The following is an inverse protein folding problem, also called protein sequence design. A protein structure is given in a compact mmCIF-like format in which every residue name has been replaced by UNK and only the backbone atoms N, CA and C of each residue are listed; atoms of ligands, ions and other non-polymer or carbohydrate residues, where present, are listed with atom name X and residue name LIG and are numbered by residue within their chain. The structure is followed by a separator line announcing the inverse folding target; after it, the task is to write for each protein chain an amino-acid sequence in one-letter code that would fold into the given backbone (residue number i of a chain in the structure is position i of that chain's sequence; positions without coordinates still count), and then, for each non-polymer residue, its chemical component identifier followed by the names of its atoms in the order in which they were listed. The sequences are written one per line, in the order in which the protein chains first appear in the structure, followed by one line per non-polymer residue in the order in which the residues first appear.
data_IF_389920762511
#
_entry.id   IF_389920762511
#
_cell.length_a   1.000
_cell.length_b   1.000
_cell.length_c   1.000
_cell.angle_alpha   90.00
_cell.angle_beta   90.00
_cell.angle_gamma   90.00
#
_symmetry.space_group_name_H-M   'P 1'
#
loop_
_entity.id
_entity.type
_entity.pdbx_description
1 polymer ?
#
# COMPACT_ATOMS: atom_id res chain seq x y z
N UNK A 1 -36.70 63.69 4.53
CA UNK A 1 -37.13 64.67 4.20
C UNK A 1 -37.72 65.53 5.38
N UNK A 2 -38.37 64.73 6.33
CA UNK A 2 -38.95 65.58 7.39
C UNK A 2 -38.24 65.90 8.55
N UNK A 3 -37.07 65.35 8.66
CA UNK A 3 -36.18 66.31 9.87
C UNK A 3 -35.19 67.54 8.79
N UNK A 4 -34.96 67.58 7.91
CA UNK A 4 -34.46 68.61 7.27
C UNK A 4 -35.53 70.07 7.33
N UNK A 5 -36.80 69.77 6.75
CA UNK A 5 -37.99 70.37 7.49
C UNK A 5 -38.33 71.51 8.47
N UNK A 6 -38.34 69.96 9.30
CA UNK A 6 -38.17 70.73 11.01
C UNK A 6 -37.06 71.54 11.27
N UNK A 7 -35.93 71.12 11.04
CA UNK A 7 -35.02 72.21 11.27
C UNK A 7 -34.64 73.59 10.77
N UNK A 8 -34.96 73.38 9.48
CA UNK A 8 -35.57 74.95 9.01
C UNK A 8 -36.33 75.37 9.63
N UNK A 9 -38.07 75.16 9.76
CA UNK A 9 -38.98 75.52 10.52
C UNK A 9 -38.77 76.32 11.83
N UNK A 10 -37.58 75.30 12.60
CA UNK A 10 -37.62 75.87 14.13
C UNK A 10 -36.43 76.94 14.04
N UNK A 11 -35.25 76.95 12.43
CA UNK A 11 -34.47 78.11 12.76
C UNK A 11 -35.40 79.49 12.42
N UNK A 12 -36.59 79.15 11.20
CA UNK A 12 -37.16 79.68 10.96
C UNK A 12 -38.41 80.56 11.82
N UNK A 13 -38.86 79.98 13.19
CA UNK A 13 -39.24 80.32 14.24
C UNK A 13 -38.64 80.72 15.32
N UNK A 14 -37.36 80.40 15.60
CA UNK A 14 -36.47 81.58 15.94
C UNK A 14 -35.89 82.65 16.01
N UNK A 15 -35.67 83.28 14.41
CA UNK A 15 -35.62 84.03 13.59
C UNK A 15 -36.75 84.73 13.67
N UNK A 16 -37.81 84.28 13.71
CA UNK A 16 -38.94 85.38 14.02
C UNK A 16 -39.28 85.82 15.57
N UNK A 17 -39.17 85.20 16.54
CA UNK A 17 -39.44 85.13 18.04
C UNK A 17 -38.61 86.54 18.24
N UNK A 18 -37.03 86.34 17.84
CA UNK A 18 -35.82 87.14 18.03
C UNK A 18 -36.48 88.59 16.99
N UNK A 19 -36.51 88.47 16.08
CA UNK A 19 -37.17 89.23 14.85
C UNK A 19 -38.06 90.49 16.05
N UNK A 20 -39.10 90.01 16.45
CA UNK A 20 -40.55 90.44 17.14
C UNK A 20 -40.06 91.01 18.38
N UNK A 21 -38.57 90.58 18.99
CA UNK A 21 -38.13 90.88 20.61
C UNK A 21 -36.27 92.21 19.97
N UNK A 22 -36.36 91.88 19.12
CA UNK A 22 -34.60 93.15 19.30
C UNK A 22 -34.51 93.05 17.80
N UNK A 23 -35.22 93.56 16.72
CA UNK A 23 -35.95 93.77 15.38
C UNK A 23 -35.63 93.23 14.35
N UNK A 24 -36.20 93.28 13.25
CA UNK A 24 -36.15 92.44 12.29
C UNK A 24 -35.07 91.99 11.94
N UNK A 25 -33.92 92.97 11.98
CA UNK A 25 -32.65 92.76 11.05
C UNK A 25 -31.91 91.70 11.92
N UNK A 26 -32.03 91.73 13.12
CA UNK A 26 -31.31 90.88 14.43
C UNK A 26 -32.30 89.35 14.18
N UNK A 27 -33.56 88.93 13.48
CA UNK A 27 -34.17 87.83 13.48
C UNK A 27 -33.61 87.13 12.00
N UNK A 28 -33.81 87.96 10.50
CA UNK A 28 -33.08 87.80 9.44
C UNK A 28 -31.76 86.87 9.81
N UNK A 29 -30.49 87.48 10.82
CA UNK A 29 -28.96 87.82 10.69
C UNK A 29 -29.07 86.43 11.61
N UNK A 30 -29.78 85.65 12.54
CA UNK A 30 -30.29 84.93 12.95
C UNK A 30 -30.30 83.60 12.18
N UNK A 31 -31.56 83.35 11.28
CA UNK A 31 -32.38 82.51 10.15
C UNK A 31 -30.94 82.60 9.60
N UNK A 32 -30.12 83.57 8.72
CA UNK A 32 -29.29 83.12 8.03
C UNK A 32 -28.31 82.44 8.58
N UNK A 33 -27.44 82.43 9.84
CA UNK A 33 -26.66 81.76 10.20
C UNK A 33 -27.19 80.36 10.60
N UNK A 34 -28.24 80.61 10.96
CA UNK A 34 -28.71 78.89 10.80
C UNK A 34 -28.95 78.14 9.75
N UNK A 35 -29.14 79.08 8.84
CA UNK A 35 -29.14 78.14 7.12
C UNK A 35 -27.27 78.22 6.79
N UNK A 36 -26.46 78.75 7.20
CA UNK A 36 -25.10 78.66 6.88
C UNK A 36 -24.79 77.17 7.54
N UNK A 37 -24.89 77.70 9.00
CA UNK A 37 -24.49 76.71 9.70
C UNK A 37 -25.54 74.98 9.52
N UNK A 38 -26.69 74.67 8.87
CA UNK A 38 -26.51 74.02 7.82
C UNK A 38 -26.16 73.32 6.91
N UNK A 39 -25.99 74.23 6.26
CA UNK A 39 -24.97 74.14 4.46
C UNK A 39 -24.06 73.67 5.02
N UNK A 40 -22.80 74.16 6.18
CA UNK A 40 -21.58 73.30 6.99
C UNK A 40 -21.87 72.29 6.51
N UNK A 41 -22.49 72.01 8.04
CA UNK A 41 -22.53 70.68 8.66
C UNK A 41 -23.21 69.83 7.30
N UNK A 42 -23.92 69.89 6.55
CA UNK A 42 -24.40 69.21 5.40
C UNK A 42 -22.98 69.12 4.37
N UNK A 43 -22.31 69.82 4.36
CA UNK A 43 -20.88 69.89 3.63
C UNK A 43 -19.80 69.11 4.12
N UNK A 44 -19.39 68.78 5.54
CA UNK A 44 -18.94 68.15 6.22
C UNK A 44 -19.68 66.99 6.47
N UNK A 45 -20.75 66.44 6.36
CA UNK A 45 -20.82 65.42 5.95
C UNK A 45 -20.71 64.52 4.78
N UNK A 46 -20.96 65.29 3.68
CA UNK A 46 -20.80 64.83 2.09
C UNK A 46 -19.67 64.49 1.98
N UNK A 47 -18.30 65.55 2.97
CA UNK A 47 -17.11 65.19 2.21
C UNK A 47 -16.73 63.74 3.19
N UNK A 48 -17.01 63.23 5.25
CA UNK A 48 -16.93 62.76 4.52
C UNK A 48 -17.22 61.08 4.08
N UNK A 49 -18.82 61.09 3.82
CA UNK A 49 -19.24 60.11 2.85
C UNK A 49 -18.48 59.91 1.68
N UNK A 50 -18.23 60.93 0.92
CA UNK A 50 -17.30 60.79 -0.10
C UNK A 50 -15.50 60.37 0.23
N UNK A 51 -15.64 60.45 1.61
CA UNK A 51 -14.31 59.79 1.93
C UNK A 51 -14.05 58.20 2.42
N UNK A 52 -15.30 57.58 2.85
CA UNK A 52 -15.77 56.26 3.05
C UNK A 52 -16.21 55.80 1.44
N UNK A 53 -16.67 56.29 0.62
CA UNK A 53 -16.80 55.62 -0.71
C UNK A 53 -15.24 54.96 -1.43
N UNK A 54 -14.67 55.75 -0.90
CA UNK A 54 -13.22 55.62 -1.55
C UNK A 54 -12.74 54.59 -0.45
N UNK A 55 -12.87 54.24 0.37
CA UNK A 55 -12.53 53.17 1.72
C UNK A 55 -13.71 52.40 2.02
N UNK A 56 -13.96 51.72 1.66
CA UNK A 56 -15.50 51.10 1.78
C UNK A 56 -15.59 49.90 2.62
N UNK A 57 -14.30 49.53 3.08
CA UNK A 57 -13.95 48.41 3.83
C UNK A 57 -14.35 49.17 5.29
N UNK A 58 -14.43 49.91 5.93
CA UNK A 58 -14.91 50.45 7.11
C UNK A 58 -16.41 50.79 7.15
N UNK A 59 -16.89 50.90 8.72
CA UNK A 59 -18.25 51.03 8.49
C UNK A 59 -18.16 52.09 8.25
N UNK A 60 -19.70 52.69 7.86
CA UNK A 60 -20.20 53.71 7.36
C UNK A 60 -19.83 54.93 8.69
N UNK A 61 -19.12 56.11 8.48
CA UNK A 61 -19.47 57.24 9.17
C UNK A 61 -20.80 57.61 9.91
N UNK A 62 -21.22 58.01 11.51
CA UNK A 62 -21.83 58.02 11.85
C UNK A 62 -22.78 59.58 10.79
N UNK A 63 -23.67 59.22 10.70
CA UNK A 63 -24.60 60.32 10.06
C UNK A 63 -25.70 60.95 10.97
N UNK A 64 -26.34 62.06 10.61
CA UNK A 64 -27.17 62.64 11.32
C UNK A 64 -28.46 63.05 10.25
N UNK A 65 -29.23 61.79 10.36
CA UNK A 65 -30.43 62.38 9.14
C UNK A 65 -30.88 61.15 8.43
N UNK A 66 -30.90 61.59 7.41
CA UNK A 66 -31.63 60.61 6.08
C UNK A 66 -30.54 59.65 5.78
N UNK A 67 -28.83 59.92 5.43
CA UNK A 67 -27.97 59.18 5.08
C UNK A 67 -28.28 57.87 5.90
N UNK A 68 -28.42 57.97 6.75
CA UNK A 68 -28.07 56.46 7.35
C UNK A 68 -29.37 55.60 7.23
N UNK A 69 -30.33 55.76 6.61
CA UNK A 69 -31.01 55.10 6.11
C UNK A 69 -31.20 54.42 4.69
N UNK A 70 -29.73 55.28 4.25
CA UNK A 70 -29.52 54.83 3.00
C UNK A 70 -27.91 54.18 2.49
N UNK A 71 -27.50 54.59 3.71
CA UNK A 71 -25.71 53.79 4.00
C UNK A 71 -25.52 52.65 4.78
N UNK A 72 -26.32 52.39 5.55
CA UNK A 72 -26.52 51.00 6.44
C UNK A 72 -27.26 49.82 5.52
N UNK A 73 -28.27 49.88 5.00
CA UNK A 73 -27.73 48.40 3.68
C UNK A 73 -27.24 48.53 2.96
N UNK A 74 -26.86 49.77 2.23
CA UNK A 74 -25.72 49.61 0.96
C UNK A 74 -24.74 49.33 1.45
N UNK A 75 -24.01 49.34 2.91
CA UNK A 75 -22.91 48.99 3.52
C UNK A 75 -22.95 47.10 4.01
N UNK A 76 -24.06 47.04 4.91
CA UNK A 76 -24.64 45.45 5.03
C UNK A 76 -25.06 44.71 3.71
N UNK A 77 -25.11 45.20 2.16
CA UNK A 77 -25.50 44.53 0.90
C UNK A 77 -23.69 44.18 0.96
N UNK A 78 -23.04 45.26 0.82
CA UNK A 78 -21.93 44.98 0.21
C UNK A 78 -21.03 43.93 0.55
N UNK A 79 -21.02 44.62 2.25
CA UNK A 79 -20.62 43.50 3.15
C UNK A 79 -20.81 42.02 2.70
N UNK A 80 -21.73 42.21 2.60
CA UNK A 80 -22.79 39.93 2.83
C UNK A 80 -22.11 39.70 0.92
N UNK A 81 -21.99 40.44 0.35
CA UNK A 81 -21.42 39.92 -1.33
C UNK A 81 -20.22 39.56 -1.06
N UNK A 82 -19.17 40.59 -0.43
CA UNK A 82 -17.76 39.94 0.01
C UNK A 82 -17.64 38.48 0.90
N UNK A 83 -18.16 38.61 1.83
CA UNK A 83 -18.72 36.97 2.45
C UNK A 83 -18.69 36.34 1.50
N UNK A 84 -19.37 36.21 0.43
CA UNK A 84 -20.20 35.56 -0.24
C UNK A 84 -19.26 34.76 -1.29
N UNK A 85 -18.32 35.80 -1.61
CA UNK A 85 -17.30 35.98 -2.75
C UNK A 85 -16.48 34.98 -1.94
N UNK A 86 -16.24 35.31 -0.64
CA UNK A 86 -14.94 34.60 0.24
C UNK A 86 -15.12 33.04 0.23
N UNK A 87 -16.15 32.75 0.52
CA UNK A 87 -16.67 31.84 1.44
C UNK A 87 -16.63 31.15 0.06
N UNK A 88 -17.38 31.33 -1.22
CA UNK A 88 -17.54 30.30 -2.69
C UNK A 88 -16.14 30.31 -2.98
N UNK A 89 -14.89 31.44 -2.71
CA UNK A 89 -13.43 31.03 -3.28
C UNK A 89 -12.87 30.01 -1.84
N UNK A 90 -13.03 30.30 -1.01
CA UNK A 90 -12.41 29.06 -0.02
C UNK A 90 -13.24 27.74 -0.22
N UNK A 91 -14.50 27.65 -0.79
CA UNK A 91 -15.23 26.04 -0.60
C UNK A 91 -14.36 25.86 -2.07
N UNK A 92 -14.17 26.45 -3.04
CA UNK A 92 -13.64 26.05 -4.37
C UNK A 92 -11.71 25.64 -4.00
N UNK A 93 -11.57 26.18 -3.62
CA UNK A 93 -9.78 26.03 -2.97
C UNK A 93 -9.74 24.53 -1.88
N UNK A 94 -11.18 24.69 -1.01
CA UNK A 94 -11.19 23.33 -0.27
C UNK A 94 -11.33 22.32 -1.38
N UNK A 95 -12.08 22.15 -2.24
CA UNK A 95 -12.30 21.03 -3.11
C UNK A 95 -11.01 20.62 -4.52
N UNK A 96 -10.32 22.02 -4.24
CA UNK A 96 -8.86 21.31 -5.35
C UNK A 96 -8.35 20.89 -4.47
N UNK A 97 -7.67 21.13 -2.86
CA UNK A 97 -7.20 20.56 -2.07
C UNK A 97 -7.67 19.07 -2.05
N UNK A 98 -9.03 18.94 -2.00
CA UNK A 98 -9.46 17.70 -1.75
C UNK A 98 -9.41 16.84 -2.81
N UNK A 99 -9.13 17.24 -4.28
CA UNK A 99 -8.54 16.66 -5.29
C UNK A 99 -7.66 16.54 -5.51
N UNK A 100 -6.50 17.04 -4.88
CA UNK A 100 -5.22 16.68 -5.20
C UNK A 100 -5.19 16.02 -3.99
N UNK A 101 -5.32 15.52 -2.93
CA UNK A 101 -5.18 14.38 -2.19
C UNK A 101 -5.80 13.05 -2.41
N UNK A 102 -6.52 13.24 -3.61
CA UNK A 102 -7.16 11.78 -3.77
C UNK A 102 -5.73 10.72 -4.50
N UNK A 103 -5.77 9.76 -4.42
CA UNK A 103 -4.82 8.52 -4.85
C UNK A 103 -4.96 8.10 -6.21
N UNK A 104 -5.80 8.44 -6.15
CA UNK A 104 -6.39 8.45 -7.79
C UNK A 104 -5.91 9.49 -8.94
N UNK A 105 -5.52 9.33 -9.79
CA UNK A 105 -5.54 10.45 -10.79
C UNK A 105 -6.59 11.29 -11.67
N UNK A 106 -6.78 12.34 -11.25
CA UNK A 106 -7.96 13.15 -11.58
C UNK A 106 -7.92 13.94 -12.55
N UNK A 107 -8.05 14.35 -14.00
CA UNK A 107 -7.69 15.11 -14.67
C UNK A 107 -9.08 15.95 -15.22
N UNK A 108 -9.33 17.17 -15.68
CA UNK A 108 -10.41 17.73 -16.75
C UNK A 108 -9.85 18.12 -17.71
N UNK A 109 -10.93 17.51 -18.98
CA UNK A 109 -10.83 18.00 -20.51
C UNK A 109 -11.56 18.92 -21.36
N UNK A 110 -11.36 19.82 -21.71
CA UNK A 110 -12.19 20.69 -22.69
C UNK A 110 -13.00 19.54 -23.65
N UNK A 111 -14.29 20.13 -24.47
CA UNK A 111 -15.30 19.57 -25.63
C UNK A 111 -13.81 19.05 -26.60
N UNK A 112 -12.06 19.69 -26.83
CA UNK A 112 -11.65 18.89 -27.75
C UNK A 112 -10.92 17.99 -27.70
N UNK A 113 -11.00 17.53 -26.07
CA UNK A 113 -9.88 16.72 -25.35
C UNK A 113 -8.38 16.87 -24.88
N UNK A 114 -8.52 18.80 -24.85
CA UNK A 114 -7.47 19.50 -24.35
C UNK A 114 -7.40 19.54 -23.18
N UNK A 115 -6.18 19.16 -22.35
CA UNK A 115 -6.17 19.33 -20.74
C UNK A 115 -6.28 20.45 -20.16
N UNK A 116 -7.43 20.57 -19.14
CA UNK A 116 -7.42 21.56 -18.67
C UNK A 116 -6.79 21.75 -16.68
N UNK A 117 -7.01 21.07 -16.46
CA UNK A 117 -6.30 20.63 -14.73
C UNK A 117 -6.03 19.15 -14.90
N UNK A 118 -5.21 19.11 -13.92
CA UNK A 118 -5.03 17.36 -13.63
C UNK A 118 -4.37 17.83 -11.84
N UNK A 119 -4.63 16.82 -11.17
CA UNK A 119 -4.12 16.68 -9.45
C UNK A 119 -2.36 15.82 -9.88
N UNK A 120 -1.68 16.22 -8.96
CA UNK A 120 -0.43 15.77 -8.93
C UNK A 120 -0.03 14.03 -9.52
N UNK A 121 -1.40 13.34 -8.62
CA UNK A 121 -1.22 11.80 -8.63
C UNK A 121 -1.54 11.24 -10.66
N UNK A 122 -2.47 12.53 -11.31
CA UNK A 122 -2.13 11.97 -12.78
C UNK A 122 -0.65 12.38 -13.26
N UNK A 123 -0.44 13.42 -13.40
CA UNK A 123 0.71 14.17 -13.56
C UNK A 123 1.73 13.02 -13.37
N UNK A 124 1.96 12.64 -12.22
CA UNK A 124 2.76 11.41 -12.05
C UNK A 124 2.51 10.09 -12.94
N UNK A 125 1.26 9.44 -12.99
CA UNK A 125 0.43 8.81 -14.18
C UNK A 125 0.81 8.86 -15.20
N UNK A 126 0.25 9.57 -15.92
CA UNK A 126 0.42 9.89 -17.53
C UNK A 126 1.97 10.79 -17.55
N UNK A 127 3.01 11.11 -16.68
CA UNK A 127 4.38 11.69 -16.86
C UNK A 127 3.61 13.24 -17.70
N UNK A 128 2.70 13.95 -17.18
CA UNK A 128 2.20 15.20 -17.48
C UNK A 128 2.86 16.54 -16.75
N UNK A 129 2.97 17.67 -17.68
CA UNK A 129 3.61 18.83 -16.99
C UNK A 129 2.59 19.71 -16.95
N UNK A 130 1.77 20.14 -15.83
CA UNK A 130 0.82 21.23 -16.15
C UNK A 130 1.25 22.68 -16.78
N UNK A 131 2.29 23.14 -16.25
CA UNK A 131 2.46 24.41 -17.08
C UNK A 131 2.77 24.21 -18.69
N UNK A 132 3.27 22.82 -18.95
CA UNK A 132 3.70 22.63 -20.50
C UNK A 132 2.38 22.35 -21.38
N UNK A 133 1.70 21.21 -20.57
CA UNK A 133 0.96 20.41 -21.18
C UNK A 133 -0.84 21.30 -21.55
N UNK A 134 -0.70 21.95 -20.55
CA UNK A 134 -2.28 22.66 -20.52
C UNK A 134 -2.41 23.28 -21.62
N UNK A 135 -3.58 23.13 -22.05
CA UNK A 135 -4.02 23.29 -23.76
C UNK A 135 -3.98 22.76 -24.57
N UNK A 136 -2.91 21.23 -24.15
CA UNK A 136 -2.75 20.72 -25.48
C UNK A 136 -3.70 19.15 -25.44
N UNK A 137 -3.94 18.55 -26.44
CA UNK A 137 -4.71 17.47 -26.38
C UNK A 137 -4.64 16.36 -25.83
N UNK A 138 -4.61 15.22 -24.76
CA UNK A 138 -4.69 14.36 -23.78
C UNK A 138 -3.88 13.64 -25.19
N UNK A 139 -4.61 13.28 -26.59
CA UNK A 139 -4.04 12.20 -27.57
C UNK A 139 -2.76 12.39 -27.66
N UNK A 140 -2.03 13.51 -27.82
CA UNK A 140 -0.98 13.86 -28.54
C UNK A 140 -0.02 13.31 -27.28
N UNK A 141 -0.27 13.53 -26.02
CA UNK A 141 0.51 13.44 -24.69
C UNK A 141 0.45 11.98 -24.33
N UNK A 142 -0.54 11.23 -24.30
CA UNK A 142 -0.78 9.76 -23.83
C UNK A 142 -0.64 8.92 -25.55
N UNK A 143 0.41 8.84 -26.35
CA UNK A 143 0.47 8.42 -27.65
C UNK A 143 0.39 6.73 -27.38
N UNK A 144 -0.77 6.38 -27.13
CA UNK A 144 -1.17 4.67 -27.04
C UNK A 144 -2.39 4.45 -28.38
N UNK A 145 -2.55 3.98 -29.42
CA UNK A 145 -3.61 3.45 -30.19
C UNK A 145 -4.62 3.31 -29.58
N UNK A 146 -4.72 2.76 -28.52
CA UNK A 146 -5.81 1.77 -27.69
C UNK A 146 -6.37 2.94 -27.32
N UNK A 147 -5.48 3.88 -26.49
CA UNK A 147 -6.65 5.44 -25.64
C UNK A 147 -7.06 6.16 -27.21
N UNK A 148 -6.22 6.10 -28.33
CA UNK A 148 -6.78 7.64 -29.12
C UNK A 148 -8.68 6.41 -29.37
N UNK A 149 -8.65 5.19 -29.13
CA UNK A 149 -9.86 4.92 -29.84
C UNK A 149 -10.75 4.91 -28.70
N UNK A 150 -10.19 4.43 -27.10
CA UNK A 150 -11.27 4.75 -26.48
C UNK A 150 -12.05 6.13 -26.36
N UNK A 151 -10.58 7.14 -26.38
CA UNK A 151 -10.99 8.42 -26.14
C UNK A 151 -12.43 9.13 -27.57
N UNK A 152 -11.92 8.29 -28.84
CA UNK A 152 -12.85 8.50 -29.92
C UNK A 152 -14.73 7.68 -29.52
N UNK A 153 -14.81 7.07 -28.71
CA UNK A 153 -15.83 6.95 -28.25
C UNK A 153 -16.88 7.56 -28.25
N UNK A 154 -18.67 7.48 -28.17
CA UNK A 154 -19.29 8.54 -27.45
C UNK A 154 -19.63 7.86 -25.92
N UNK A 155 -19.71 6.59 -25.69
CA UNK A 155 -19.61 6.65 -24.17
C UNK A 155 -18.28 5.50 -23.37
N UNK A 156 -17.96 5.36 -22.44
CA UNK A 156 -17.07 4.92 -21.58
C UNK A 156 -17.46 3.91 -20.29
N UNK A 157 -18.53 3.21 -20.76
CA UNK A 157 -19.03 1.95 -19.87
C UNK A 157 -17.85 0.85 -18.89
N UNK A 158 -16.86 1.25 -19.96
CA UNK A 158 -15.46 0.24 -19.27
C UNK A 158 -14.46 0.98 -19.00
N UNK A 159 -13.94 1.12 -18.10
CA UNK A 159 -12.58 1.86 -18.47
C UNK A 159 -11.48 0.66 -18.92
N UNK A 160 -10.43 1.81 -19.78
CA UNK A 160 -9.42 1.83 -20.48
C UNK A 160 -8.10 0.95 -19.32
N UNK A 161 -7.39 -0.23 -19.87
CA UNK A 161 -6.36 -0.37 -19.20
C UNK A 161 -5.45 -0.50 -20.09
N UNK A 162 -4.53 0.43 -19.89
CA UNK A 162 -3.18 1.01 -20.62
C UNK A 162 -1.79 0.29 -19.89
N UNK A 163 -1.00 -0.29 -20.51
CA UNK A 163 0.21 -0.54 -20.42
C UNK A 163 1.33 0.22 -21.02
N UNK A 164 1.87 1.17 -19.59
CA UNK A 164 2.84 2.20 -20.30
C UNK A 164 3.90 1.78 -19.62
N UNK A 165 5.65 2.23 -20.07
CA UNK A 165 6.72 2.05 -20.22
C UNK A 165 7.22 0.62 -20.22
N UNK A 166 8.14 0.16 -19.93
CA UNK A 166 9.04 -1.12 -20.75
C UNK A 166 9.95 -1.70 -19.53
N UNK A 167 10.11 -2.99 -19.29
CA UNK A 167 10.96 -3.51 -18.31
C UNK A 167 10.68 -3.27 -17.02
N UNK A 168 11.46 -3.21 -16.07
CA UNK A 168 11.00 -3.04 -14.45
C UNK A 168 10.06 -1.56 -14.01
N UNK A 169 10.43 -0.81 -14.76
CA UNK A 169 9.14 0.77 -14.58
C UNK A 169 7.98 0.33 -15.19
N UNK A 170 7.85 -0.63 -16.05
CA UNK A 170 6.35 -0.61 -16.31
C UNK A 170 5.03 -0.77 -15.64
N UNK A 171 4.28 0.49 -15.86
CA UNK A 171 2.57 0.43 -14.92
C UNK A 171 1.64 0.34 -16.20
N UNK A 172 -0.01 -0.53 -15.19
CA UNK A 172 -0.82 -0.18 -15.78
C UNK A 172 -1.33 0.75 -14.66
N UNK A 173 -1.56 1.03 -15.84
CA UNK A 173 -3.42 1.90 -15.32
C UNK A 173 -4.32 2.27 -15.85
N UNK A 174 -5.89 2.20 -14.94
CA UNK A 174 -6.81 2.22 -15.60
C UNK A 174 -7.51 3.38 -15.81
N UNK A 175 -8.06 3.38 -17.19
CA UNK A 175 -8.52 4.74 -17.34
C UNK A 175 -9.48 5.19 -17.58
N UNK A 176 -10.34 6.21 -17.10
CA UNK A 176 -12.13 6.05 -17.04
C UNK A 176 -12.18 6.93 -17.40
N UNK A 177 -12.98 7.69 -18.41
CA UNK A 177 -13.56 8.56 -19.10
C UNK A 177 -14.78 8.73 -18.49
N UNK A 178 -15.74 10.03 -18.37
CA UNK A 178 -16.57 10.54 -18.14
C UNK A 178 -16.97 11.83 -18.56
N UNK A 179 -17.88 12.33 -18.98
CA UNK A 179 -18.98 13.41 -19.42
C UNK A 179 -19.18 14.15 -18.23
N UNK A 180 -18.81 15.24 -18.07
CA UNK A 180 -19.64 16.20 -16.82
C UNK A 180 -19.78 17.66 -17.13
N UNK A 181 -20.43 18.35 -16.77
CA UNK A 181 -20.79 20.11 -17.22
C UNK A 181 -21.13 20.03 -18.43
N UNK A 182 -21.07 20.39 -18.96
CA UNK A 182 -21.05 20.98 -20.85
C UNK A 182 -19.82 20.77 -21.73
N UNK A 183 -19.99 19.71 -22.14
CA UNK A 183 -18.96 19.56 -23.07
C UNK A 183 -17.96 18.86 -22.84
N UNK A 184 -17.56 19.06 -21.26
CA UNK A 184 -16.60 18.65 -21.14
C UNK A 184 -15.99 17.17 -20.08
N UNK A 185 -14.94 16.74 -19.91
CA UNK A 185 -14.72 15.69 -19.31
C UNK A 185 -13.89 15.30 -18.32
N UNK A 186 -14.27 14.48 -17.16
CA UNK A 186 -13.37 13.99 -16.56
C UNK A 186 -12.49 12.73 -16.58
N UNK A 187 -11.30 12.84 -16.33
CA UNK A 187 -10.40 11.32 -16.59
C UNK A 187 -10.19 10.58 -15.51
N UNK A 188 -10.45 9.56 -15.12
CA UNK A 188 -9.49 9.42 -13.98
C UNK A 188 -8.81 8.31 -13.81
N UNK A 189 -7.48 8.13 -13.67
CA UNK A 189 -6.70 7.29 -13.93
C UNK A 189 -6.45 6.65 -12.17
N UNK A 190 -6.46 5.41 -12.26
CA UNK A 190 -5.55 4.25 -11.12
C UNK A 190 -4.75 3.51 -11.80
N UNK A 191 -3.90 3.36 -10.63
CA UNK A 191 -2.77 2.38 -10.84
C UNK A 191 -2.66 1.24 -10.44
N UNK A 192 -2.91 0.01 -11.33
CA UNK A 192 -3.30 -1.25 -11.26
C UNK A 192 -2.69 -2.31 -11.13
N UNK A 193 -1.27 -1.99 -11.17
CA UNK A 193 -0.43 -2.69 -11.58
C UNK A 193 -0.04 -3.37 -10.77
N UNK A 194 -0.31 -3.53 -9.32
CA UNK A 194 0.14 -4.81 -8.19
C UNK A 194 -1.03 -5.36 -8.21
N UNK A 195 -2.84 -4.72 -8.58
CA UNK A 195 -3.37 -6.00 -9.04
C UNK A 195 -3.07 -6.72 -10.29
N UNK A 196 -2.94 -6.24 -11.19
CA UNK A 196 -2.76 -7.03 -12.27
C UNK A 196 -1.78 -8.11 -11.96
N UNK A 197 -0.48 -7.82 -11.43
CA UNK A 197 0.77 -8.84 -11.24
C UNK A 197 0.05 -9.71 -10.20
N UNK A 198 -0.79 -9.25 -9.18
CA UNK A 198 -1.50 -10.67 -8.60
C UNK A 198 -2.65 -11.52 -9.32
N UNK A 199 -3.34 -10.85 -10.01
CA UNK A 199 -3.69 -11.73 -11.16
C UNK A 199 -3.72 -12.50 -12.09
N UNK A 200 -2.47 -12.22 -12.61
CA UNK A 200 -1.66 -13.03 -13.27
C UNK A 200 -0.93 -13.86 -12.67
N UNK A 201 -0.40 -13.52 -11.63
CA UNK A 201 0.34 -14.59 -10.79
C UNK A 201 -0.69 -15.64 -10.50
N UNK A 202 -1.67 -15.17 -9.96
CA UNK A 202 -2.89 -16.28 -9.62
C UNK A 202 -3.31 -17.05 -11.34
N UNK A 203 -3.40 -16.76 -12.44
CA UNK A 203 -3.75 -17.32 -13.33
C UNK A 203 -2.53 -18.20 -13.47
N UNK A 204 -1.14 -18.03 -13.78
CA UNK A 204 0.13 -18.69 -13.89
C UNK A 204 -0.05 -19.64 -12.90
N UNK A 205 -0.41 -19.26 -11.73
CA UNK A 205 -0.44 -20.72 -10.60
C UNK A 205 -1.37 -21.81 -11.33
N UNK A 206 -2.59 -21.21 -11.46
CA UNK A 206 -3.49 -22.39 -11.67
C UNK A 206 -3.39 -23.08 -12.85
N UNK A 207 -2.62 -22.45 -14.03
CA UNK A 207 -2.37 -22.95 -15.24
C UNK A 207 -1.56 -24.40 -15.15
N UNK A 208 -0.08 -23.76 -14.11
CA UNK A 208 1.05 -24.46 -13.53
C UNK A 208 0.13 -25.78 -12.87
N UNK A 209 -0.57 -25.16 -11.94
CA UNK A 209 -1.10 -26.79 -11.30
C UNK A 209 -1.64 -27.61 -11.63
N UNK A 210 -2.45 -27.18 -12.90
CA UNK A 210 -3.35 -27.93 -13.59
C UNK A 210 -2.27 -28.88 -14.97
N UNK A 211 -1.40 -28.40 -15.26
CA UNK A 211 -0.45 -28.69 -16.11
C UNK A 211 0.40 -29.82 -15.63
N UNK A 212 1.14 -29.50 -14.33
CA UNK A 212 1.74 -30.38 -13.46
C UNK A 212 0.88 -31.70 -12.79
N UNK A 213 -0.53 -31.77 -12.46
CA UNK A 213 -1.27 -32.40 -12.09
C UNK A 213 -1.67 -33.59 -13.55
N UNK A 214 -1.93 -32.64 -14.30
CA UNK A 214 -2.42 -33.29 -16.13
C UNK A 214 -0.77 -34.49 -16.45
N UNK A 215 0.21 -34.30 -16.65
CA UNK A 215 1.14 -35.16 -16.79
C UNK A 215 1.07 -36.39 -16.63
N UNK A 216 1.65 -36.35 -14.73
CA UNK A 216 1.78 -37.52 -14.10
C UNK A 216 0.43 -38.55 -13.87
N UNK A 217 -1.02 -37.97 -14.43
CA UNK A 217 -2.24 -38.38 -14.97
C UNK A 217 -2.17 -39.48 -15.99
N UNK A 218 -1.66 -38.39 -16.93
CA UNK A 218 -1.59 -39.26 -18.58
C UNK A 218 -1.13 -40.41 -18.70
N UNK A 219 0.46 -40.18 -17.46
CA UNK A 219 1.63 -41.78 -17.62
C UNK A 219 0.56 -42.77 -16.93
N UNK A 220 -0.07 -42.05 -15.71
CA UNK A 220 -0.74 -43.40 -15.14
C UNK A 220 -2.10 -44.39 -15.72
N UNK A 221 -2.37 -43.13 -16.61
CA UNK A 221 -3.60 -43.74 -17.52
C UNK A 221 -3.21 -44.95 -18.48
N UNK A 222 -2.00 -44.22 -19.09
CA UNK A 222 -0.97 -45.11 -20.16
C UNK A 222 -0.74 -46.31 -19.41
N UNK A 223 -0.08 -46.72 -18.25
CA UNK A 223 0.58 -47.95 -17.55
C UNK A 223 -0.88 -48.82 -17.46
N UNK A 224 -2.09 -47.82 -17.04
CA UNK A 224 -3.45 -49.02 -16.81
C UNK A 224 -3.72 -49.66 -18.05
N UNK A 225 -3.76 -48.43 -18.89
CA UNK A 225 -4.46 -49.16 -20.35
C UNK A 225 -2.92 -50.25 -21.10
N UNK A 226 -2.40 -49.76 -20.68
CA UNK A 226 -1.31 -50.96 -20.75
C UNK A 226 -1.41 -52.23 -20.81
N UNK A 227 -1.33 -52.31 -19.17
CA UNK A 227 -1.54 -53.53 -18.37
C UNK A 227 -3.02 -54.18 -18.31
N UNK A 228 -4.09 -53.46 -18.74
CA UNK A 228 -5.43 -53.61 -19.28
C UNK A 228 -5.44 -54.53 -20.75
N UNK A 229 -5.30 -54.19 -21.81
CA UNK A 229 -5.11 -54.49 -23.26
C UNK A 229 -3.94 -55.87 -23.44
N UNK A 230 -2.62 -55.77 -22.58
CA UNK A 230 -2.13 -56.39 -22.83
C UNK A 230 -2.17 -58.03 -22.44
N UNK A 231 -2.59 -59.17 -22.63
CA UNK A 231 -2.55 -60.29 -22.44
C UNK A 231 -2.00 -60.65 -21.20
N UNK A 232 -2.32 -61.68 -19.87
CA UNK A 232 -1.23 -62.00 -18.65
C UNK A 232 -0.54 -62.66 -19.11
N UNK A 233 -0.39 -62.97 -19.74
CA UNK A 233 0.91 -63.67 -20.60
C UNK A 233 2.19 -62.79 -21.59
N UNK A 234 1.50 -61.36 -21.84
CA UNK A 234 2.36 -61.15 -23.27
C UNK A 234 3.57 -60.07 -21.75
N UNK A 235 3.56 -59.81 -20.58
CA UNK A 235 4.26 -59.26 -19.71
C UNK A 235 5.30 -60.15 -18.88
N UNK A 236 6.16 -60.31 -19.06
CA UNK A 236 7.49 -60.60 -17.98
C UNK A 236 6.72 -60.25 -16.34
N UNK A 237 7.19 -60.89 -15.23
CA UNK A 237 6.98 -60.91 -14.30
C UNK A 237 7.89 -59.60 -13.38
N UNK A 238 9.15 -58.66 -14.44
CA UNK A 238 10.16 -58.22 -14.37
C UNK A 238 9.35 -57.07 -14.65
N UNK A 239 8.41 -56.59 -16.09
CA UNK A 239 7.99 -55.50 -16.55
C UNK A 239 6.86 -55.35 -16.01
N UNK A 240 5.62 -55.88 -15.63
CA UNK A 240 4.71 -56.09 -14.67
C UNK A 240 5.30 -55.22 -13.76
N UNK A 241 6.15 -55.75 -12.82
CA UNK A 241 6.78 -54.67 -11.10
C UNK A 241 7.35 -53.48 -11.93
N UNK A 242 8.12 -53.16 -13.32
CA UNK A 242 8.63 -52.17 -13.04
C UNK A 242 7.58 -51.04 -13.68
N UNK A 243 6.19 -51.44 -14.13
CA UNK A 243 5.41 -50.66 -14.41
C UNK A 243 4.73 -50.22 -13.48
N UNK A 244 4.29 -51.05 -12.14
CA UNK A 244 3.90 -50.67 -11.06
C UNK A 244 4.65 -50.09 -10.21
N UNK A 245 6.13 -49.78 -10.10
CA UNK A 245 7.34 -49.37 -9.82
C UNK A 245 6.96 -47.52 -10.28
N UNK A 246 7.29 -47.37 -11.69
CA UNK A 246 6.57 -46.02 -12.23
C UNK A 246 5.03 -45.43 -11.60
N UNK A 247 4.12 -46.53 -11.65
CA UNK A 247 2.75 -45.77 -10.89
C UNK A 247 3.02 -45.21 -9.73
N UNK A 248 3.34 -45.71 -8.84
CA UNK A 248 3.91 -45.66 -7.39
C UNK A 248 4.85 -44.33 -7.46
N UNK A 249 5.96 -44.52 -8.36
CA UNK A 249 5.97 -42.99 -8.11
C UNK A 249 6.07 -41.90 -8.89
N UNK A 250 5.13 -41.89 -9.59
CA UNK A 250 3.80 -41.08 -10.07
C UNK A 250 3.25 -40.80 -9.02
N UNK A 251 2.70 -41.52 -8.72
CA UNK A 251 1.52 -41.43 -7.53
C UNK A 251 2.72 -40.95 -6.39
N UNK A 252 3.30 -41.03 -5.81
CA UNK A 252 4.32 -40.08 -4.71
C UNK A 252 4.76 -38.77 -5.14
N UNK A 253 4.64 -38.82 -5.97
CA UNK A 253 5.39 -37.36 -6.96
C UNK A 253 3.83 -36.40 -6.91
N UNK A 254 2.34 -36.72 -7.44
CA UNK A 254 1.91 -36.46 -7.23
C UNK A 254 0.76 -36.04 -5.38
N UNK A 255 1.41 -36.90 -4.60
CA UNK A 255 0.59 -36.70 -3.28
C UNK A 255 1.82 -35.23 -2.67
N UNK A 256 3.47 -35.28 -3.32
CA UNK A 256 3.71 -34.31 -2.68
C UNK A 256 3.91 -33.14 -3.24
N UNK A 257 3.35 -32.92 -4.57
CA UNK A 257 2.54 -31.62 -5.23
C UNK A 257 1.36 -31.41 -4.44
N UNK A 258 0.52 -31.90 -4.08
CA UNK A 258 -0.79 -31.52 -3.39
C UNK A 258 -0.03 -31.25 -2.19
N UNK A 259 0.63 -31.51 -1.61
CA UNK A 259 1.08 -31.76 -0.05
C UNK A 259 1.83 -30.23 -0.05
N UNK A 260 2.82 -29.74 -1.02
CA UNK A 260 3.34 -28.33 -1.00
C UNK A 260 2.28 -27.44 -1.56
N UNK A 261 0.88 -27.91 -2.61
CA UNK A 261 0.08 -26.81 -2.40
C UNK A 261 -0.66 -26.54 -1.46
N UNK A 262 -1.28 -27.06 -0.39
CA UNK A 262 -1.94 -27.08 0.80
C UNK A 262 -1.02 -26.33 1.62
N UNK A 263 0.18 -27.03 1.85
CA UNK A 263 1.21 -25.83 2.74
C UNK A 263 1.12 -24.66 2.28
N UNK A 264 1.90 -24.40 1.27
CA UNK A 264 1.68 -22.77 0.21
C UNK A 264 0.54 -21.90 0.49
N UNK A 265 -0.85 -22.74 0.61
CA UNK A 265 -2.29 -22.37 0.49
C UNK A 265 -2.26 -21.82 2.44
N UNK A 266 -1.86 -22.95 2.66
CA UNK A 266 -1.83 -22.14 4.51
C UNK A 266 -1.26 -21.33 5.13
N UNK A 267 -0.21 -21.28 4.02
CA UNK A 267 1.29 -20.15 4.57
C UNK A 267 0.46 -18.67 4.32
N UNK A 268 -0.32 -18.88 2.93
CA UNK A 268 -0.51 -17.51 2.24
C UNK A 268 -1.61 -17.24 3.03
N UNK A 269 -2.72 -18.20 3.80
CA UNK A 269 -3.91 -17.92 4.31
C UNK A 269 -4.10 -17.31 5.68
N UNK A 270 -3.15 -17.92 6.47
CA UNK A 270 -3.02 -18.02 7.72
C UNK A 270 -2.30 -16.92 8.42
N UNK A 271 -2.82 -16.09 9.19
CA UNK A 271 -2.31 -15.20 9.85
C UNK A 271 -1.04 -15.17 10.40
N UNK A 272 0.14 -14.52 10.51
CA UNK A 272 1.79 -15.48 11.08
C UNK A 272 1.08 -15.24 12.81
N UNK A 273 1.17 -16.07 13.12
CA UNK A 273 1.01 -16.08 15.10
C UNK A 273 2.26 -16.22 15.49
N UNK A 274 2.41 -15.14 16.33
CA UNK A 274 3.89 -15.05 17.34
C UNK A 274 3.91 -17.21 17.84
N UNK A 275 4.99 -17.43 16.92
CA UNK A 275 5.73 -19.04 17.56
C UNK A 275 6.19 -18.98 18.78
N UNK A 276 6.49 -19.84 19.47
CA UNK A 276 7.52 -20.40 20.89
C UNK A 276 8.72 -20.09 20.24
N UNK A 277 9.36 -19.91 21.38
CA UNK A 277 11.18 -20.92 20.99
C UNK A 277 11.41 -21.82 20.53
N UNK A 278 12.01 -22.09 19.46
CA UNK A 278 12.16 -23.21 18.86
C UNK A 278 13.96 -23.62 18.86
N UNK A 279 14.11 -25.08 18.72
CA UNK A 279 15.32 -25.39 18.63
C UNK A 279 15.70 -25.79 17.28
N UNK A 280 16.19 -25.08 16.52
CA UNK A 280 16.69 -25.29 14.89
C UNK A 280 17.70 -26.23 15.02
N UNK A 281 18.09 -26.54 15.73
CA UNK A 281 19.08 -27.62 15.74
C UNK A 281 18.97 -28.61 15.86
N UNK A 282 17.92 -29.24 16.96
CA UNK A 282 16.69 -30.18 16.46
C UNK A 282 15.90 -30.38 14.74
N UNK A 283 15.28 -29.76 14.97
CA UNK A 283 14.88 -29.44 13.39
C UNK A 283 15.61 -30.02 12.45
N UNK A 284 16.94 -29.31 12.29
CA UNK A 284 17.99 -29.22 11.22
C UNK A 284 18.27 -31.06 11.20
N UNK A 285 18.38 -31.46 12.34
CA UNK A 285 19.27 -33.20 12.66
C UNK A 285 17.73 -33.74 11.97
N UNK A 286 16.74 -33.78 12.17
CA UNK A 286 15.67 -34.45 11.67
C UNK A 286 15.51 -34.02 10.47
N UNK A 287 15.72 -33.46 9.53
CA UNK A 287 15.72 -32.77 8.12
C UNK A 287 16.90 -33.87 7.08
N UNK A 288 18.23 -33.37 8.14
CA UNK A 288 19.08 -34.03 7.95
C UNK A 288 19.03 -35.75 8.06
N UNK A 289 18.48 -36.01 8.79
CA UNK A 289 18.52 -37.72 8.69
C UNK A 289 17.45 -37.80 7.49
N UNK A 290 16.27 -37.08 7.09
CA UNK A 290 15.09 -37.32 5.63
C UNK A 290 16.37 -37.28 4.59
N UNK A 291 17.10 -36.32 4.57
CA UNK A 291 17.89 -36.12 3.87
C UNK A 291 19.06 -37.13 2.90
N UNK A 292 19.89 -37.68 4.26
CA UNK A 292 20.57 -38.88 4.04
C UNK A 292 19.91 -40.01 3.67
N UNK A 293 18.55 -40.25 4.39
CA UNK A 293 18.17 -41.49 3.66
C UNK A 293 17.69 -41.34 2.34
N UNK A 294 17.47 -40.12 1.57
CA UNK A 294 16.81 -39.75 0.80
C UNK A 294 18.25 -39.90 -0.51
N UNK A 295 19.34 -39.37 -0.16
CA UNK A 295 20.62 -39.30 -0.45
C UNK A 295 21.07 -40.95 -0.72
N UNK A 296 20.25 -41.85 0.32
CA UNK A 296 20.69 -43.54 -0.02
C UNK A 296 22.59 -43.46 -0.06
N UNK A 297 23.67 -43.20 0.45
CA UNK A 297 24.48 -43.14 0.68
C UNK A 297 25.32 -42.44 -0.21
N UNK A 298 24.66 -42.18 -1.55
CA UNK A 298 24.91 -41.13 -2.56
C UNK A 298 25.86 -39.98 -2.05
N UNK A 299 25.89 -39.33 -1.14
CA UNK A 299 26.44 -38.06 -0.60
C UNK A 299 27.01 -38.45 0.64
N UNK A 300 28.36 -37.22 0.85
CA UNK A 300 28.65 -36.96 2.75
C UNK A 300 28.06 -36.01 3.15
N UNK A 301 27.88 -36.00 4.16
CA UNK A 301 26.88 -34.78 5.04
C UNK A 301 28.12 -34.52 6.05
N UNK A 302 28.10 -32.83 6.45
CA UNK A 302 28.57 -32.54 7.34
C UNK A 302 27.43 -31.35 8.33
N UNK A 303 27.20 -31.39 9.57
CA UNK A 303 27.32 -30.74 10.48
C UNK A 303 27.10 -29.76 11.19
N UNK A 304 27.47 -28.89 11.48
CA UNK A 304 28.21 -28.39 12.84
C UNK A 304 26.69 -27.10 13.05
N UNK A 305 26.14 -27.60 14.72
CA UNK A 305 24.63 -26.91 14.75
C UNK A 305 25.25 -26.58 16.46
N UNK A 306 25.00 -24.91 16.47
CA UNK A 306 24.70 -24.25 17.89
C UNK A 306 23.16 -25.04 18.63
N UNK A 307 23.63 -25.86 19.67
CA UNK A 307 22.55 -26.19 20.44
C UNK A 307 21.45 -25.55 21.31
N UNK A 308 22.33 -24.23 21.68
CA UNK A 308 22.20 -23.28 22.67
C UNK A 308 21.30 -22.43 22.01
N UNK A 309 21.39 -22.12 20.27
CA UNK A 309 20.58 -21.25 19.81
C UNK A 309 18.86 -21.27 19.56
N UNK A 310 17.93 -20.56 20.06
CA UNK A 310 16.87 -20.97 19.88
C UNK A 310 16.26 -19.32 18.66
N UNK A 311 15.31 -20.03 18.09
CA UNK A 311 14.39 -18.93 17.38
C UNK A 311 12.87 -18.99 17.81
N UNK A 312 12.43 -17.50 18.04
CA UNK A 312 10.97 -17.30 17.87
C UNK A 312 10.44 -17.09 16.64
N UNK A 313 9.87 -18.88 16.44
CA UNK A 313 8.72 -19.31 15.44
C UNK A 313 8.20 -20.26 15.53
N UNK A 314 7.14 -20.75 14.20
CA UNK A 314 6.83 -22.24 14.18
C UNK A 314 7.79 -23.30 13.94
N UNK A 315 7.61 -24.73 14.90
CA UNK A 315 8.74 -25.63 14.43
C UNK A 315 8.25 -26.07 13.08
N UNK A 316 6.79 -26.50 12.61
CA UNK A 316 6.38 -26.96 11.23
C UNK A 316 6.82 -25.86 10.27
N UNK A 317 6.84 -25.03 10.50
CA UNK A 317 7.15 -24.15 9.13
C UNK A 317 8.51 -23.64 8.89
N UNK A 318 9.31 -23.92 10.17
CA UNK A 318 10.68 -24.23 9.71
C UNK A 318 11.12 -25.01 9.39
N UNK A 319 10.53 -26.36 9.90
CA UNK A 319 11.12 -27.46 9.57
C UNK A 319 10.97 -27.98 8.14
N UNK A 320 9.57 -27.66 7.99
CA UNK A 320 9.74 -27.68 6.19
C UNK A 320 10.26 -26.68 5.16
N UNK A 321 10.97 -25.21 5.50
CA UNK A 321 11.85 -24.77 4.91
C UNK A 321 13.43 -25.18 5.16
N UNK A 322 13.59 -25.16 5.93
CA UNK A 322 14.85 -26.54 6.57
C UNK A 322 15.10 -27.49 5.41
N UNK A 323 13.90 -28.43 5.15
CA UNK A 323 13.97 -29.73 4.81
C UNK A 323 14.02 -29.91 2.74
N UNK A 324 13.07 -28.27 3.08
CA UNK A 324 13.24 -28.36 1.51
C UNK A 324 14.78 -27.96 0.47
N UNK A 325 15.05 -26.68 1.29
CA UNK A 325 16.37 -26.72 1.13
C UNK A 325 17.47 -27.80 1.23
N UNK A 326 17.17 -28.87 2.18
CA UNK A 326 18.12 -30.11 2.09
C UNK A 326 17.54 -30.98 1.41
N UNK A 327 16.34 -30.94 0.70
CA UNK A 327 15.99 -31.83 -0.13
C UNK A 327 16.47 -31.42 -1.66
N UNK A 328 16.40 -29.91 -1.86
CA UNK A 328 17.35 -29.92 -3.08
C UNK A 328 18.47 -30.00 -3.41
N UNK A 329 19.29 -29.79 -2.42
CA UNK A 329 20.88 -29.80 -1.87
C UNK A 329 20.84 -31.26 -2.38
N UNK A 330 20.33 -32.42 -2.09
CA UNK A 330 20.56 -33.81 -2.21
C UNK A 330 20.03 -34.37 -3.98
N UNK A 331 19.09 -33.19 -4.06
CA UNK A 331 18.52 -33.25 -5.89
C UNK A 331 19.60 -33.10 -6.70
N UNK A 332 19.72 -32.07 -5.83
CA UNK A 332 21.38 -30.95 -7.26
C UNK A 332 22.69 -31.36 -6.93
N UNK A 333 22.96 -32.15 -6.14
CA UNK A 333 24.29 -32.36 -6.42
C UNK A 333 24.35 -33.91 -6.92
N UNK A 334 25.79 -34.22 -7.48
CA UNK A 334 25.83 -35.51 -8.32
C UNK A 334 26.16 -36.37 -6.95
N UNK A 335 25.90 -37.88 -7.50
CA UNK A 335 26.72 -39.01 -6.72
C UNK A 335 27.96 -38.34 -5.96
N UNK A 336 28.71 -38.47 -5.19
CA UNK A 336 30.05 -38.29 -4.62
C UNK A 336 30.11 -37.24 -4.04
N UNK A 337 28.79 -35.97 -3.78
CA UNK A 337 29.26 -34.65 -3.50
C UNK A 337 29.27 -34.57 -2.11
N UNK A 338 29.31 -33.23 -1.56
CA UNK A 338 29.21 -33.06 -0.27
C UNK A 338 27.64 -32.19 -0.23
N UNK A 339 27.25 -32.59 1.07
CA UNK A 339 26.01 -30.97 2.17
C UNK A 339 26.67 -30.79 3.20
N UNK A 340 27.00 -29.75 3.39
CA UNK A 340 27.42 -28.67 4.68
C UNK A 340 26.15 -28.29 5.16
N UNK A 341 25.23 -28.52 6.61
CA UNK A 341 24.66 -27.45 7.21
C UNK A 341 25.49 -26.71 8.37
N UNK A 342 25.31 -25.81 8.33
CA UNK A 342 25.35 -24.81 9.55
C UNK A 342 24.71 -24.24 10.48
N UNK A 343 24.16 -24.24 11.66
CA UNK A 343 23.46 -23.71 12.45
C UNK A 343 24.19 -22.65 13.36
N UNK A 344 24.45 -21.28 13.40
CA UNK A 344 25.64 -20.72 13.92
C UNK A 344 24.64 -19.24 13.99
N UNK A 345 25.34 -18.40 15.12
CA UNK A 345 24.69 -17.09 15.36
C UNK A 345 25.85 -16.04 14.30
N UNK A 346 24.93 -15.71 13.94
CA UNK A 346 25.24 -14.00 13.19
C UNK A 346 25.82 -12.84 13.52
N UNK A 347 27.09 -12.56 12.86
CA UNK A 347 27.56 -10.88 13.38
C UNK A 347 26.76 -9.88 13.90
N UNK A 348 25.43 -9.24 13.45
CA UNK A 348 24.81 -8.43 13.45
C UNK A 348 23.58 -8.93 14.82
N UNK A 349 24.04 -10.75 15.51
CA UNK A 349 23.26 -10.76 16.74
C UNK A 349 22.17 -11.51 16.24
N UNK A 350 22.16 -11.95 15.28
CA UNK A 350 20.90 -12.86 14.57
C UNK A 350 21.68 -13.99 14.71
N UNK A 351 21.14 -15.04 13.69
CA UNK A 351 21.33 -16.27 13.32
C UNK A 351 21.20 -16.67 12.07
N UNK A 352 22.07 -17.65 11.71
CA UNK A 352 22.34 -18.19 10.20
C UNK A 352 22.02 -19.86 10.14
N UNK A 353 20.84 -20.03 9.34
CA UNK A 353 21.44 -21.81 9.04
C UNK A 353 21.55 -21.49 7.41
N UNK A 354 22.44 -22.22 7.07
CA UNK A 354 23.22 -22.47 5.71
C UNK A 354 23.17 -23.97 5.69
N UNK A 355 22.79 -24.17 4.12
CA UNK A 355 23.05 -25.57 3.13
C UNK A 355 23.82 -24.73 2.15
N UNK A 356 24.96 -25.68 1.96
CA UNK A 356 25.68 -25.79 1.01
C UNK A 356 26.04 -27.08 0.75
N UNK A 357 26.09 -27.19 -1.04
CA UNK A 357 26.37 -28.17 -1.43
C UNK A 357 27.32 -28.01 -2.69
N UNK A 358 27.59 -29.18 -3.06
CA UNK A 358 29.02 -29.22 -4.55
C UNK A 358 28.17 -30.06 -5.38
N UNK A 359 27.05 -29.49 -5.34
CA UNK A 359 26.06 -29.48 -7.24
C UNK A 359 26.53 -28.95 -8.33
N UNK A 360 25.84 -28.83 -9.18
CA UNK A 360 25.74 -28.07 -10.20
C UNK A 360 25.95 -26.95 -10.66
N UNK A 361 25.65 -26.21 -9.28
CA UNK A 361 25.45 -24.94 -9.20
C UNK A 361 23.82 -23.97 -10.21
N UNK A 362 24.02 -22.77 -10.43
CA UNK A 362 23.34 -22.06 -10.52
C UNK A 362 23.58 -21.31 -11.64
N UNK A 363 22.95 -20.46 -13.07
CA UNK A 363 23.12 -19.51 -13.41
C UNK A 363 22.87 -18.43 -12.85
N UNK A 364 23.67 -17.08 -12.78
CA UNK A 364 23.21 -16.21 -12.11
C UNK A 364 22.10 -15.35 -12.67
N UNK A 365 21.72 -15.36 -13.88
CA UNK A 365 20.07 -14.88 -14.46
C UNK A 365 18.79 -15.96 -14.30
N UNK A 366 19.44 -16.87 -13.26
CA UNK A 366 18.23 -17.70 -12.94
C UNK A 366 17.41 -17.18 -11.16
N UNK A 367 18.97 -17.03 -10.50
CA UNK A 367 18.89 -17.04 -9.11
C UNK A 367 17.70 -15.95 -8.80
N UNK A 368 17.36 -14.80 -9.11
CA UNK A 368 16.15 -14.28 -8.68
C UNK A 368 14.61 -14.88 -8.62
N UNK A 369 14.88 -16.02 -9.70
CA UNK A 369 13.68 -16.40 -10.04
C UNK A 369 12.95 -17.67 -9.36
N UNK A 370 14.54 -18.13 -8.80
CA UNK A 370 14.17 -19.18 -8.05
C UNK A 370 13.20 -19.63 -7.13
N UNK A 371 12.62 -18.47 -6.59
CA UNK A 371 11.75 -18.61 -5.64
C UNK A 371 10.38 -18.26 -5.94
N UNK A 372 10.22 -17.99 -7.90
CA UNK A 372 9.05 -18.03 -8.15
C UNK A 372 8.22 -19.36 -8.12
N UNK A 373 6.99 -19.55 -8.35
CA UNK A 373 5.89 -20.77 -8.09
C UNK A 373 5.99 -21.68 -9.10
N UNK A 374 6.78 -22.88 -9.18
CA UNK A 374 6.91 -23.71 -10.43
C UNK A 374 8.08 -23.30 -11.37
N UNK A 375 8.93 -22.46 -10.95
CA UNK A 375 10.10 -22.16 -11.85
C UNK A 375 11.46 -23.13 -11.26
N UNK A 376 11.69 -23.95 -12.85
CA UNK A 376 12.93 -24.95 -12.96
C UNK A 376 13.94 -24.43 -13.86
N UNK A 377 15.11 -23.72 -12.83
CA UNK A 377 16.27 -23.45 -13.97
C UNK A 377 16.30 -24.88 -15.57
N UNK A 378 16.46 -26.06 -14.81
CA UNK A 378 16.64 -27.30 -16.21
C UNK A 378 14.89 -28.05 -16.09
N UNK A 379 14.21 -27.64 -16.87
CA UNK A 379 13.03 -28.39 -16.65
C UNK A 379 13.39 -29.84 -17.74
N UNK A 380 14.35 -30.46 -18.22
CA UNK A 380 14.36 -31.67 -18.78
C UNK A 380 14.53 -32.90 -17.35
N UNK A 381 16.15 -32.29 -16.78
CA UNK A 381 16.85 -32.99 -15.21
C UNK A 381 16.03 -33.15 -14.54
N UNK A 382 15.35 -31.83 -13.88
CA UNK A 382 14.40 -31.87 -12.85
C UNK A 382 12.91 -32.44 -13.10
N UNK A 383 12.50 -33.17 -13.91
CA UNK A 383 11.62 -34.31 -14.20
C UNK A 383 11.76 -35.83 -13.61
N UNK A 384 13.38 -36.22 -14.28
CA UNK A 384 13.74 -36.91 -13.60
C UNK A 384 14.01 -36.96 -12.09
N UNK A 385 13.99 -36.31 -11.93
CA UNK A 385 14.25 -36.03 -10.06
C UNK A 385 13.29 -35.35 -9.13
N UNK A 386 12.03 -35.82 -9.71
CA UNK A 386 10.73 -35.37 -9.29
C UNK A 386 10.42 -34.02 -8.12
N UNK A 387 11.12 -33.27 -8.52
CA UNK A 387 10.79 -32.13 -7.84
C UNK A 387 9.58 -31.30 -8.37
N UNK A 388 8.98 -30.51 -7.29
CA UNK A 388 7.47 -30.02 -7.64
C UNK A 388 7.58 -27.96 -7.75
N UNK A 389 8.82 -27.89 -7.78
CA UNK A 389 9.03 -26.42 -8.12
C UNK A 389 8.35 -25.48 -7.06
N UNK A 390 8.27 -26.23 -6.22
CA UNK A 390 7.40 -25.30 -4.96
C UNK A 390 8.20 -25.06 -3.79
N UNK A 391 8.93 -25.94 -3.75
CA UNK A 391 9.89 -26.15 -2.07
C UNK A 391 10.73 -24.75 -1.98
N UNK A 392 11.74 -24.07 -3.17
CA UNK A 392 11.75 -22.72 -2.49
C UNK A 392 10.75 -21.80 -2.65
N UNK A 393 9.52 -21.66 -3.13
CA UNK A 393 8.62 -21.18 -2.75
C UNK A 393 8.20 -21.35 -1.51
N UNK A 394 7.77 -22.01 -0.81
CA UNK A 394 7.70 -21.91 0.59
C UNK A 394 8.53 -21.81 1.05
N UNK A 395 9.79 -22.49 0.95
CA UNK A 395 10.83 -21.77 2.35
C UNK A 395 11.13 -20.10 2.04
N UNK A 396 10.60 -19.29 0.74
CA UNK A 396 10.63 -18.28 0.89
C UNK A 396 9.54 -17.64 1.68
N UNK A 397 8.42 -18.55 1.30
CA UNK A 397 6.51 -17.52 2.33
C UNK A 397 7.66 -17.73 3.83
N UNK A 398 7.56 -18.76 4.30
CA UNK A 398 8.09 -19.42 5.52
C UNK A 398 9.17 -18.26 6.06
N UNK A 399 10.08 -17.98 5.33
CA UNK A 399 11.43 -17.15 5.81
C UNK A 399 10.47 -15.65 5.86
N UNK A 400 10.00 -15.11 5.06
CA UNK A 400 9.40 -13.99 5.04
C UNK A 400 8.05 -14.14 5.81
N UNK A 401 7.50 -14.59 6.64
CA UNK A 401 6.59 -14.93 7.94
C UNK A 401 7.34 -14.97 9.41
N UNK A 402 8.92 -15.17 9.08
CA UNK A 402 9.42 -15.27 10.03
C UNK A 402 11.01 -13.85 10.11
N UNK A 403 10.32 -12.81 9.82
CA UNK A 403 11.04 -11.78 9.19
C UNK A 403 13.04 -11.55 8.77
N UNK A 404 12.99 -13.27 8.34
CA UNK A 404 13.89 -13.60 7.98
C UNK A 404 14.55 -13.35 6.56
N UNK A 405 15.72 -13.63 6.35
CA UNK A 405 15.83 -13.24 4.48
C UNK A 405 16.60 -14.63 4.20
N UNK A 406 16.05 -14.94 2.80
CA UNK A 406 16.96 -16.23 2.03
C UNK A 406 18.16 -15.32 1.17
N UNK A 407 18.72 -15.85 1.78
CA UNK A 407 20.06 -15.31 0.67
C UNK A 407 20.53 -16.63 0.04
N UNK A 408 21.10 -16.13 -1.32
CA UNK A 408 21.32 -17.47 -2.41
C UNK A 408 22.52 -17.04 -2.78
N UNK A 409 23.46 -17.94 -2.96
CA UNK A 409 24.82 -17.66 -3.64
C UNK A 409 25.00 -18.98 -4.62
N UNK A 410 25.63 -18.60 -5.62
CA UNK A 410 25.47 -20.04 -6.38
C UNK A 410 26.57 -19.62 -7.59
N UNK A 411 27.76 -20.43 -7.76
CA UNK A 411 28.44 -20.85 -9.42
C UNK A 411 28.36 -21.79 -9.72
N UNK A 412 28.07 -21.62 -11.18
CA UNK A 412 27.78 -23.10 -11.93
C UNK A 412 29.01 -24.20 -12.12
N UNK A 413 29.01 -25.02 -11.64
CA UNK A 413 29.94 -25.97 -11.91
C UNK A 413 30.43 -26.08 -10.26
N UNK A 414 29.95 -25.58 -9.35
CA UNK A 414 30.80 -25.15 -8.19
C UNK A 414 30.11 -25.95 -7.00
N UNK A 415 28.56 -25.31 -6.86
CA UNK A 415 27.91 -25.53 -5.87
C UNK A 415 26.61 -24.41 -5.78
N UNK A 416 26.46 -24.80 -4.63
CA UNK A 416 25.32 -23.80 -4.31
C UNK A 416 25.38 -23.65 -2.39
N UNK A 417 24.77 -22.24 -2.13
CA UNK A 417 24.84 -21.77 -0.68
C UNK A 417 23.56 -20.81 -0.30
N UNK A 418 22.72 -22.30 -0.18
CA UNK A 418 21.33 -21.33 0.54
C UNK A 418 21.45 -20.87 2.07
N UNK A 419 21.00 -19.64 2.33
CA UNK A 419 21.30 -19.31 3.75
C UNK A 419 20.13 -18.60 4.20
N UNK A 420 19.38 -18.36 5.21
CA UNK A 420 18.14 -18.40 5.88
C UNK A 420 19.03 -17.51 7.03
N UNK A 421 18.53 -16.57 7.17
CA UNK A 421 19.00 -15.04 8.10
C UNK A 421 18.34 -14.66 9.10
N UNK A 422 18.42 -15.04 10.16
CA UNK A 422 17.39 -14.85 11.11
C UNK A 422 17.54 -13.29 11.47
N UNK A 423 17.06 -12.21 11.88
CA UNK A 423 17.17 -10.88 12.53
C UNK A 423 17.33 -11.57 14.06
N UNK A 424 17.90 -10.49 14.79
CA UNK A 424 19.01 -10.23 16.28
C UNK A 424 17.07 -10.47 17.04
N UNK A 425 16.02 -9.82 16.46
CA UNK A 425 14.76 -9.61 17.17
C UNK A 425 14.03 -11.11 17.06
N UNK A 426 14.51 -12.06 16.36
CA UNK A 426 13.91 -13.35 16.30
C UNK A 426 14.71 -14.18 17.33
N UNK A 427 15.84 -14.14 17.89
CA UNK A 427 17.05 -14.80 18.81
C UNK A 427 16.20 -14.75 20.00
N UNK A 428 16.54 -15.99 20.50
CA UNK A 428 15.25 -16.19 21.94
C UNK A 428 17.20 -16.11 22.82
N UNK A 429 17.07 -15.55 23.82
CA UNK A 429 18.40 -15.64 24.68
C UNK A 429 18.51 -16.95 25.44
N UNK A 430 19.45 -17.08 25.34
CA UNK A 430 19.62 -18.28 25.89
C UNK A 430 18.74 -18.97 27.23
N UNK A 431 18.21 -19.96 27.55
CA UNK A 431 17.41 -20.13 28.41
C UNK A 431 17.97 -20.63 29.70
N UNK A 432 18.49 -19.40 30.29
CA UNK A 432 18.72 -19.31 32.04
C UNK A 432 18.32 -20.91 32.66
N UNK A 433 19.14 -21.46 33.30
CA UNK A 433 19.66 -22.38 34.19
C UNK A 433 18.02 -22.49 34.39
N UNK A 434 17.01 -23.82 34.02
CA UNK A 434 15.89 -24.04 34.84
C UNK A 434 15.64 -23.75 36.41
N UNK A 435 15.13 -22.86 36.42
CA UNK A 435 14.45 -22.57 38.19
C UNK A 435 13.98 -24.27 38.29
N UNK A 436 14.18 -24.40 39.41
CA UNK A 436 13.87 -25.90 40.23
C UNK A 436 12.49 -25.90 40.33
N UNK A 437 11.74 -26.63 39.60
CA UNK A 437 10.40 -26.96 39.70
C UNK A 437 9.92 -26.51 41.35
N UNK A 438 8.91 -25.72 41.25
CA UNK A 438 8.49 -25.59 42.50
C UNK A 438 7.48 -26.46 43.36
N UNK A 439 7.86 -27.06 43.95
CA UNK A 439 7.39 -28.57 44.32
C UNK A 439 5.78 -27.65 45.10
N UNK A 440 4.67 -28.04 44.30
CA UNK A 440 3.16 -27.93 45.18
C UNK A 440 3.05 -28.34 46.38
N UNK A 441 3.31 -27.56 47.08
CA UNK A 441 3.12 -27.17 48.97
C UNK A 441 3.02 -26.05 48.97
N UNK A 442 1.99 -25.49 49.27
CA UNK A 442 1.85 -24.28 49.77
C UNK A 442 2.00 -23.96 50.87
N UNK A 443 2.48 -22.86 51.20
CA UNK A 443 2.69 -21.62 52.10
C UNK A 443 3.02 -20.11 51.97
N UNK A 444 1.97 -19.73 51.71
CA UNK A 444 2.26 -17.75 51.99
C UNK A 444 3.22 -17.39 53.09
N UNK A 445 4.29 -17.14 52.51
CA UNK A 445 4.71 -15.71 53.38
C UNK A 445 5.04 -14.57 52.69
N UNK A 446 4.21 -13.01 52.55
CA UNK A 446 4.52 -11.94 52.32
C UNK A 446 5.80 -11.22 52.81
N UNK A 447 6.94 -10.85 51.80
CA UNK A 447 7.68 -10.01 52.05
C UNK A 447 8.22 -9.17 51.45
N UNK A 448 8.01 -8.05 51.47
CA UNK A 448 8.50 -6.87 51.04
C UNK A 448 9.77 -7.01 50.08
N UNK A 449 9.64 -6.59 49.01
CA UNK A 449 10.73 -5.85 48.30
C UNK A 449 10.52 -5.08 47.38
N UNK A 450 10.32 -3.65 47.91
CA UNK A 450 10.78 -1.99 47.64
C UNK A 450 11.87 -1.89 47.03
N UNK A 451 12.07 -1.92 45.53
CA UNK A 451 13.22 -0.95 45.04
C UNK A 451 13.42 -0.72 43.08
N UNK A 452 13.00 0.45 43.30
CA UNK A 452 13.54 1.18 41.90
C UNK A 452 13.36 0.63 40.76
N UNK A 453 12.25 1.30 40.14
CA UNK A 453 12.19 1.21 38.35
C UNK A 453 11.96 2.55 38.18
N UNK A 454 12.33 3.63 38.36
CA UNK A 454 11.90 5.13 38.04
C UNK A 454 11.95 4.85 36.15
N UNK A 455 11.23 5.88 35.69
CA UNK A 455 10.66 6.30 34.30
C UNK A 455 9.69 5.64 34.04
N UNK A 456 8.66 5.84 33.89
CA UNK A 456 7.93 5.52 33.18
C UNK A 456 6.69 6.94 33.05
N UNK A 457 6.36 7.27 31.63
CA UNK A 457 5.74 8.68 31.35
C UNK A 457 4.72 8.32 31.63
N UNK A 458 3.41 9.17 32.00
CA UNK A 458 1.89 8.91 32.19
C UNK A 458 1.27 9.58 31.10
N UNK A 459 0.51 8.19 30.55
CA UNK A 459 0.21 8.34 29.52
C UNK A 459 -1.57 7.57 30.09
N UNK A 460 -2.19 7.27 30.68
CA UNK A 460 -3.50 6.20 31.11
C UNK A 460 -4.36 6.90 31.95
N UNK A 461 -5.19 8.20 31.76
CA UNK A 461 -6.56 8.51 32.11
C UNK A 461 -7.02 9.10 31.32
N UNK A 462 -8.14 8.52 30.68
CA UNK A 462 -9.20 8.72 30.25
C UNK A 462 -9.93 7.88 29.75
N UNK A 463 -10.55 6.97 30.35
CA UNK A 463 -11.77 6.18 30.63
C UNK A 463 -12.29 5.08 31.80
N UNK A 464 -12.93 6.02 32.49
CA UNK A 464 -13.79 5.11 33.50
C UNK A 464 -14.87 6.27 34.16
N UNK A 465 -15.92 7.06 33.38
CA UNK A 465 -17.08 7.72 33.86
C UNK A 465 -18.11 7.43 32.47
N UNK A 466 -18.93 6.13 32.32
CA UNK A 466 -20.30 6.14 31.84
C UNK A 466 -20.73 5.08 32.06
N UNK A 467 -21.06 4.35 33.35
CA UNK A 467 -22.16 4.04 33.71
C UNK A 467 -22.57 3.85 35.18
#
# INVERSE_FOLDING_TARGET
MSKTLVSIALWALGGWLLGAWLGAATGWAFFALGLLLMILVSGLQLSRIARWVRAIDEPPPPSVGPWDEILAPIYRKLKQNRLDLQDRTRSFHRALLAAEALPDGALTLDPHKALQWCNQTAASHLGLDLERDRGHSILNIVRAPEFARYAGQETWDRPLILHLGHGGAARTLSLHLAPYGVGQFLMVTRDITQIERLENTRKDFVANVSHELRTPLTVLSGFVETLQDLPGDALTGEQRRHYLDLMAQQTRNMQALVSDLLTLSSLESTPNQEGGPVPVAALVRTALAQAQALSGGRHTFDARLDETLRIRGQDTELASAIGNLLTNAVRYTPPGGSITVLWEPAPDGGAACRVRDTGIGIDPADIPRLTERFFRADRGRSRATGGTGLGLAIAKHVVMRHDATLDIRSTPGEGSVFSILFPAARVCPPAGPAAPARDAAGRHRSSSCMVQCGYCFPYCRLAARAR
#
